data_IF_886150528649
#
_entry.id   IF_886150528649
#
_cell.length_a   1.000
_cell.length_b   1.000
_cell.length_c   1.000
_cell.angle_alpha   90.00
_cell.angle_beta   90.00
_cell.angle_gamma   90.00
#
_symmetry.space_group_name_H-M   'P 1'
#
loop_
_entity.id
_entity.type
_entity.pdbx_description
1 polymer ?
#
# COMPACT_ATOMS: atom_id res chain seq x y z
N UNK A 1 -20.55 -10.66 10.55
CA UNK A 1 -19.06 -9.64 9.99
C UNK A 1 -18.28 -9.76 11.35
N UNK A 2 -17.26 -10.66 11.24
CA UNK A 2 -16.15 -10.41 12.07
C UNK A 2 -15.63 -9.58 12.43
N UNK A 3 -15.52 -8.91 13.54
CA UNK A 3 -15.21 -7.26 13.94
C UNK A 3 -13.60 -7.25 14.09
N UNK A 4 -12.59 -7.00 13.84
CA UNK A 4 -11.19 -6.39 13.79
C UNK A 4 -11.19 -5.30 14.82
N UNK A 5 -10.59 -6.02 15.86
CA UNK A 5 -10.23 -5.22 17.07
C UNK A 5 -9.34 -3.64 17.34
N UNK A 6 -9.42 -2.71 17.88
CA UNK A 6 -8.63 -1.89 17.52
C UNK A 6 -7.10 -2.36 17.56
N UNK A 7 -6.40 -2.96 18.68
CA UNK A 7 -5.55 -3.37 18.65
C UNK A 7 -5.16 -4.36 17.22
N UNK A 8 -5.59 -5.30 17.32
CA UNK A 8 -5.40 -6.01 15.73
C UNK A 8 -5.42 -4.82 14.46
N UNK A 9 -6.63 -4.10 14.10
CA UNK A 9 -6.53 -3.08 13.25
C UNK A 9 -4.77 -2.41 13.40
N UNK A 10 -4.35 -1.66 14.12
CA UNK A 10 -3.42 -1.00 14.42
C UNK A 10 -1.98 -2.04 14.46
N UNK A 11 -1.76 -3.71 14.49
CA UNK A 11 -1.06 -4.26 14.37
C UNK A 11 -0.71 -4.79 12.56
N UNK A 12 -2.02 -4.72 12.24
CA UNK A 12 -2.09 -4.77 10.41
C UNK A 12 -1.48 -3.70 9.69
N UNK A 13 -1.53 -2.78 10.40
CA UNK A 13 -1.39 -1.41 9.91
C UNK A 13 0.29 -0.98 9.78
N UNK A 14 1.23 -1.28 10.99
CA UNK A 14 2.03 -1.22 11.57
C UNK A 14 3.10 -2.62 10.50
N UNK A 15 2.53 -3.69 10.29
CA UNK A 15 2.90 -4.57 9.54
C UNK A 15 3.13 -4.30 8.20
N UNK A 16 1.81 -4.06 7.84
CA UNK A 16 1.88 -3.17 6.42
C UNK A 16 2.91 -1.97 6.18
N UNK A 17 2.58 -1.52 6.95
CA UNK A 17 4.00 -0.29 7.22
C UNK A 17 5.37 -0.73 6.71
N UNK A 18 5.75 -1.82 7.43
CA UNK A 18 7.24 -2.12 7.51
C UNK A 18 7.92 -2.76 6.48
N UNK A 19 6.78 -3.72 5.84
CA UNK A 19 7.39 -4.85 4.53
C UNK A 19 8.54 -3.83 3.56
N UNK A 20 7.33 -3.42 2.83
CA UNK A 20 8.92 -3.01 1.67
C UNK A 20 9.95 -1.28 1.91
N UNK A 21 9.13 -0.65 3.33
CA UNK A 21 9.62 0.25 3.13
C UNK A 21 11.20 0.32 4.36
N UNK A 22 11.44 -0.93 4.71
CA UNK A 22 12.74 -1.00 5.18
C UNK A 22 13.60 -1.87 4.10
N UNK A 23 12.81 -2.37 3.24
CA UNK A 23 14.12 -2.96 2.53
C UNK A 23 14.76 -1.74 1.39
N UNK A 24 14.49 -1.00 1.05
CA UNK A 24 14.42 -0.10 0.16
C UNK A 24 15.04 1.21 0.89
N UNK A 25 14.80 1.71 1.62
CA UNK A 25 15.36 2.46 2.59
C UNK A 25 14.69 3.99 1.59
N UNK A 26 13.28 3.94 2.04
CA UNK A 26 12.44 5.38 1.89
C UNK A 26 13.01 6.70 2.45
N UNK A 27 13.16 7.51 1.08
CA UNK A 27 14.26 8.90 1.83
C UNK A 27 15.77 8.37 1.38
N UNK A 28 16.50 7.81 1.17
CA UNK A 28 17.86 7.02 0.84
C UNK A 28 18.41 8.50 -0.36
N UNK A 29 17.46 8.84 -1.27
CA UNK A 29 17.66 10.09 -2.04
C UNK A 29 17.89 11.67 -1.61
N UNK A 30 17.27 11.81 -0.03
CA UNK A 30 17.65 12.59 0.36
C UNK A 30 18.91 13.11 1.44
N UNK A 31 19.83 11.55 1.51
CA UNK A 31 21.37 11.54 2.26
C UNK A 31 20.91 12.09 3.64
N UNK A 32 21.55 12.96 3.88
CA UNK A 32 21.59 13.81 5.74
C UNK A 32 20.54 13.81 5.76
N UNK A 33 19.36 14.25 5.07
CA UNK A 33 18.02 15.37 5.27
C UNK A 33 17.43 14.06 4.92
N UNK A 34 17.32 12.97 4.93
CA UNK A 34 16.30 11.45 5.09
C UNK A 34 15.21 11.91 6.12
N UNK A 35 15.64 12.22 6.94
CA UNK A 35 15.01 12.35 8.46
C UNK A 35 13.91 13.53 8.24
N UNK A 36 13.85 14.33 8.04
CA UNK A 36 13.37 15.70 7.47
C UNK A 36 12.25 15.06 6.20
N UNK A 37 12.47 14.36 5.19
CA UNK A 37 12.03 13.87 4.47
C UNK A 37 11.12 12.45 4.83
N UNK A 38 11.17 11.73 6.08
CA UNK A 38 10.04 11.02 6.65
C UNK A 38 9.13 11.61 7.21
N UNK A 39 9.55 12.86 8.34
CA UNK A 39 8.54 13.31 8.58
C UNK A 39 7.61 14.36 8.25
N UNK A 40 7.61 15.20 7.17
CA UNK A 40 7.13 15.63 6.24
C UNK A 40 6.41 14.89 5.38
N UNK A 41 6.59 13.50 5.03
CA UNK A 41 6.01 12.56 3.94
C UNK A 41 5.03 11.82 5.04
N UNK A 42 5.04 11.79 6.26
CA UNK A 42 4.09 11.55 7.65
C UNK A 42 3.12 12.25 7.72
N UNK A 43 3.61 13.83 8.00
CA UNK A 43 2.27 14.33 8.14
C UNK A 43 1.58 14.84 6.79
N UNK A 44 2.04 14.73 5.84
CA UNK A 44 1.30 14.70 4.21
C UNK A 44 0.37 13.45 4.23
N UNK A 45 1.24 12.28 4.28
CA UNK A 45 0.73 11.01 4.76
C UNK A 45 -0.62 11.01 5.54
N UNK A 46 -0.64 11.23 7.01
CA UNK A 46 -1.79 11.30 7.55
C UNK A 46 -2.83 12.05 7.22
N UNK A 47 -2.98 13.79 6.40
CA UNK A 47 -3.68 14.21 5.89
C UNK A 47 -4.47 13.15 5.11
N UNK A 48 -3.81 12.36 3.93
CA UNK A 48 -4.31 11.70 2.91
C UNK A 48 -5.57 10.75 4.15
N UNK A 49 -4.55 9.96 4.98
CA UNK A 49 -5.64 8.85 5.75
C UNK A 49 -6.72 9.24 6.38
N UNK A 50 -6.68 10.77 6.80
CA UNK A 50 -7.60 11.85 7.54
C UNK A 50 -9.20 12.01 6.11
N UNK A 51 -8.65 12.03 4.73
CA UNK A 51 -9.84 11.90 3.47
C UNK A 51 -9.99 10.76 3.65
N UNK A 52 -9.53 9.55 3.76
CA UNK A 52 -9.56 8.13 3.19
C UNK A 52 -10.75 7.83 4.65
N UNK A 53 -10.72 8.45 5.55
CA UNK A 53 -11.50 8.04 7.02
C UNK A 53 -12.59 8.51 6.92
N UNK A 54 -12.61 10.39 6.44
CA UNK A 54 -14.01 11.04 6.16
C UNK A 54 -14.62 10.51 4.94
N UNK A 55 -14.29 9.77 3.94
CA UNK A 55 -15.52 9.21 2.69
C UNK A 55 -15.52 8.06 3.45
N UNK A 56 -15.26 6.87 4.45
CA UNK A 56 -15.76 5.93 4.66
C UNK A 56 -16.65 6.75 5.57
N UNK A 57 -16.28 7.49 6.23
CA UNK A 57 -17.80 7.70 7.61
C UNK A 57 -19.02 8.75 6.93
N UNK A 58 -18.64 9.16 5.69
CA UNK A 58 -19.68 9.89 4.87
C UNK A 58 -20.73 8.52 4.17
N UNK A 59 -19.95 7.15 3.59
CA UNK A 59 -20.43 6.22 3.65
C UNK A 59 -20.45 5.09 3.90
N UNK A 60 -21.13 5.21 5.14
CA UNK A 60 -21.66 3.63 5.81
C UNK A 60 -22.21 2.74 5.12
N UNK A 61 -21.75 1.39 5.55
CA UNK A 61 -21.94 0.37 4.96
C UNK A 61 -21.73 0.24 3.08
N UNK A 62 -21.31 1.02 2.74
CA UNK A 62 -20.32 0.83 1.36
C UNK A 62 -17.78 0.46 1.58
N UNK A 63 -18.58 -0.11 0.90
CA UNK A 63 -16.58 -0.18 0.30
C UNK A 63 -16.02 0.74 -0.23
N UNK A 64 -15.20 0.95 0.00
CA UNK A 64 -14.22 2.17 -0.39
C UNK A 64 -13.79 2.31 -2.43
N UNK A 65 -14.45 1.00 -3.11
CA UNK A 65 -14.74 0.83 -4.41
C UNK A 65 -16.40 0.79 -4.57
N UNK A 66 -16.98 0.42 -3.58
CA UNK A 66 -18.66 0.94 -3.84
C UNK A 66 -19.13 2.33 -4.03
N UNK A 67 -18.28 3.17 -3.58
CA UNK A 67 -18.03 4.55 -3.34
C UNK A 67 -18.33 5.41 -4.51
N UNK A 68 -17.43 4.99 -5.33
CA UNK A 68 -17.05 5.51 -6.49
C UNK A 68 -18.39 5.88 -7.62
N UNK A 69 -18.53 4.27 -7.92
CA UNK A 69 -20.38 4.45 -8.28
C UNK A 69 -21.57 4.73 -7.71
N UNK A 70 -21.43 5.01 -6.50
CA UNK A 70 -22.47 5.52 -5.72
C UNK A 70 -22.63 7.22 -5.69
N UNK A 71 -21.23 7.96 -6.08
CA UNK A 71 -21.02 9.47 -5.92
C UNK A 71 -20.92 10.03 -7.02
N UNK A 72 -20.46 9.47 -8.09
CA UNK A 72 -20.18 9.87 -9.50
C UNK A 72 -20.81 9.28 -10.71
N UNK A 73 -21.75 7.97 -10.14
CA UNK A 73 -22.63 7.41 -11.01
C UNK A 73 -21.98 6.49 -11.53
N UNK A 74 -22.50 5.80 -12.56
CA UNK A 74 -22.58 4.63 -13.34
C UNK A 74 -21.14 4.97 -14.15
N UNK A 75 -21.46 5.79 -15.02
CA UNK A 75 -20.77 6.05 -16.03
C UNK A 75 -19.38 6.37 -15.91
N UNK A 76 -19.01 7.57 -14.78
CA UNK A 76 -17.90 7.96 -14.33
C UNK A 76 -16.81 7.06 -12.94
N UNK A 77 -17.98 6.69 -12.17
CA UNK A 77 -17.88 6.01 -10.87
C UNK A 77 -17.29 4.33 -11.46
N UNK A 78 -18.19 3.55 -12.26
CA UNK A 78 -17.32 2.60 -12.53
C UNK A 78 -16.12 2.15 -12.83
N UNK A 79 -15.68 2.83 -14.14
CA UNK A 79 -14.08 3.35 -14.48
C UNK A 79 -13.34 3.77 -13.59
N UNK A 80 -13.31 4.30 -12.41
CA UNK A 80 -12.88 4.81 -11.34
C UNK A 80 -12.62 3.61 -10.41
N UNK A 81 -13.82 2.89 -10.14
CA UNK A 81 -13.70 1.39 -8.77
C UNK A 81 -13.04 0.54 -9.74
N UNK A 82 -12.83 0.35 -11.48
CA UNK A 82 -11.58 -0.46 -11.69
C UNK A 82 -10.62 0.23 -11.73
N UNK A 83 -9.94 1.40 -11.17
CA UNK A 83 -8.70 1.59 -11.08
C UNK A 83 -8.03 0.81 -9.86
N UNK A 84 -8.76 0.75 -8.74
CA UNK A 84 -8.23 0.24 -7.65
C UNK A 84 -8.03 -1.63 -7.59
N UNK A 85 -8.40 -2.44 -8.40
CA UNK A 85 -8.03 -3.58 -8.49
C UNK A 85 -7.09 -3.87 -9.38
N UNK A 86 -6.37 -2.87 -10.28
CA UNK A 86 -5.61 -2.61 -11.43
C UNK A 86 -4.41 -2.12 -10.67
N UNK A 87 -4.58 -1.13 -10.16
CA UNK A 87 -3.48 -0.85 -9.03
C UNK A 87 -3.16 -1.87 -8.48
N UNK A 88 -3.89 -2.78 -7.76
CA UNK A 88 -3.33 -4.26 -6.58
C UNK A 88 -3.19 -4.67 -7.72
N UNK A 89 -3.66 -5.30 -8.35
CA UNK A 89 -2.42 -6.30 -9.55
C UNK A 89 -1.41 -6.28 -9.83
N UNK A 90 -1.01 -4.10 -10.28
CA UNK A 90 0.63 -3.46 -10.82
C UNK A 90 1.15 -3.76 -9.53
N UNK A 91 0.77 -3.43 -8.24
CA UNK A 91 1.74 -3.39 -7.18
C UNK A 91 2.17 -4.79 -6.88
N UNK A 92 0.93 -5.66 -6.45
CA UNK A 92 1.36 -7.25 -6.29
C UNK A 92 2.97 -7.98 -7.59
N UNK A 93 2.43 -7.94 -8.76
CA UNK A 93 3.59 -7.54 -9.77
C UNK A 93 5.07 -6.78 -9.32
N UNK A 94 4.53 -5.88 -8.99
CA UNK A 94 5.96 -4.48 -8.13
C UNK A 94 7.06 -5.86 -7.09
N UNK A 95 5.87 -6.04 -6.03
CA UNK A 95 6.18 -7.03 -4.98
C UNK A 95 7.04 -7.97 -5.19
N UNK A 96 6.46 -9.08 -6.51
CA UNK A 96 7.36 -10.57 -6.70
C UNK A 96 8.63 -9.99 -7.47
N UNK A 97 8.91 -9.12 -8.55
CA UNK A 97 9.56 -8.38 -9.01
C UNK A 97 10.79 -7.68 -7.98
N UNK A 98 10.12 -7.20 -6.61
CA UNK A 98 11.37 -6.49 -5.78
C UNK A 98 11.85 -8.05 -5.10
N UNK A 99 11.12 -8.82 -5.09
CA UNK A 99 11.90 -10.37 -4.25
C UNK A 99 12.61 -11.24 -5.14
N UNK A 100 12.63 -10.99 -6.23
CA UNK A 100 13.28 -11.51 -7.56
C UNK A 100 14.45 -11.03 -7.30
N UNK A 101 14.69 -9.74 -7.52
CA UNK A 101 15.74 -8.76 -7.29
C UNK A 101 16.67 -9.20 -6.29
N UNK A 102 15.88 -8.69 -4.80
CA UNK A 102 16.67 -8.85 -3.74
C UNK A 102 17.04 -10.40 -3.23
N UNK A 103 16.24 -11.88 -2.90
CA UNK A 103 16.40 -12.52 -2.61
C UNK A 103 17.67 -13.71 -3.18
N UNK A 104 18.22 -13.27 -4.66
CA UNK A 104 19.04 -13.88 -5.18
C UNK A 104 20.49 -12.72 -5.04
N UNK A 105 20.33 -11.22 -4.41
CA UNK A 105 21.20 -10.68 -4.33
C UNK A 105 21.82 -10.76 -2.91
N UNK A 106 21.26 -11.40 -2.08
CA UNK A 106 21.26 -10.63 -0.46
C UNK A 106 21.08 -12.11 0.37
N UNK A 107 20.15 -13.18 0.35
CA UNK A 107 19.62 -14.11 1.31
C UNK A 107 20.24 -15.74 0.45
N UNK A 108 19.69 -15.85 -0.99
CA UNK A 108 20.45 -17.48 -1.50
C UNK A 108 20.89 -16.62 -2.62
N UNK A 109 21.73 -16.45 -2.75
CA UNK A 109 22.91 -16.17 -3.68
C UNK A 109 23.31 -17.09 -4.88
N UNK A 110 23.07 -18.68 -4.48
CA UNK A 110 23.73 -19.56 -4.87
C UNK A 110 22.12 -20.41 -5.40
N UNK A 111 21.22 -19.48 -5.46
CA UNK A 111 19.92 -20.24 -5.64
C UNK A 111 19.37 -19.84 -7.47
N UNK A 112 19.21 -20.32 -8.47
CA UNK A 112 19.15 -20.15 -10.01
C UNK A 112 17.43 -19.45 -9.19
N UNK A 113 17.30 -18.22 -10.07
CA UNK A 113 16.05 -17.43 -9.97
C UNK A 113 14.76 -17.67 -9.91
N UNK A 114 14.71 -19.03 -11.38
CA UNK A 114 13.43 -19.37 -11.66
C UNK A 114 13.11 -20.36 -9.86
N UNK A 115 13.55 -21.03 -9.28
CA UNK A 115 13.15 -21.48 -8.05
C UNK A 115 12.90 -20.93 -6.92
N UNK A 116 13.17 -19.55 -7.12
CA UNK A 116 12.75 -18.45 -5.98
C UNK A 116 11.43 -17.87 -6.18
N UNK A 117 10.92 -18.14 -7.01
CA UNK A 117 9.57 -17.53 -7.89
C UNK A 117 8.20 -18.78 -8.14
N UNK A 118 8.65 -19.79 -8.06
CA UNK A 118 7.82 -20.82 -8.11
C UNK A 118 7.19 -20.79 -6.36
#
# INVERSE_FOLDING_TARGET
METISRHQLLTISIIYQIGTTIIFGFAAGAGRDSWLAVLISTILGTGVVLIYVSVTKLNPGLTYVECFPKQFGRWLGTPLAWLHPLLFLYIAGRIVADINNLVPSTILPRTPPWAILI
#
